data_IF_287053024672
#
_entry.id   IF_287053024672
#
_cell.length_a   1.000
_cell.length_b   1.000
_cell.length_c   1.000
_cell.angle_alpha   90.00
_cell.angle_beta   90.00
_cell.angle_gamma   90.00
#
_symmetry.space_group_name_H-M   'P 1'
#
loop_
_entity.id
_entity.type
_entity.pdbx_description
1 polymer ?
#
# COMPACT_ATOMS: atom_id res chain seq x y z
N UNK A 1 -12.94 -15.25 -26.69
CA UNK A 1 -12.92 -16.59 -27.41
C UNK A 1 -11.33 -16.90 -26.64
N UNK A 2 -10.33 -16.86 -27.04
CA UNK A 2 -8.97 -17.48 -26.39
C UNK A 2 -8.60 -17.37 -24.69
N UNK A 3 -9.49 -16.92 -24.31
CA UNK A 3 -8.71 -16.10 -22.76
C UNK A 3 -9.83 -17.63 -21.89
N UNK A 4 -11.14 -17.85 -22.41
CA UNK A 4 -11.44 -19.23 -21.47
C UNK A 4 -11.09 -20.17 -22.11
N UNK A 5 -10.69 -20.60 -23.07
CA UNK A 5 -10.24 -21.89 -23.46
C UNK A 5 -8.85 -22.12 -22.47
N UNK A 6 -7.87 -20.68 -22.56
CA UNK A 6 -6.71 -21.09 -21.60
C UNK A 6 -7.12 -21.28 -20.30
N UNK A 7 -8.05 -20.64 -19.18
CA UNK A 7 -8.43 -20.55 -18.15
C UNK A 7 -8.50 -22.31 -18.29
N UNK A 8 -9.71 -23.15 -19.34
CA UNK A 8 -9.92 -24.13 -18.94
C UNK A 8 -8.51 -25.09 -19.13
N UNK A 9 -8.08 -25.20 -19.84
CA UNK A 9 -6.55 -25.76 -20.36
C UNK A 9 -5.54 -25.60 -18.83
N UNK A 10 -5.46 -24.46 -18.30
CA UNK A 10 -4.71 -24.15 -16.95
C UNK A 10 -5.66 -24.79 -15.55
N UNK A 11 -6.86 -25.03 -15.45
CA UNK A 11 -7.54 -25.63 -14.57
C UNK A 11 -7.28 -27.14 -14.69
N UNK A 12 -7.28 -28.01 -16.08
CA UNK A 12 -7.33 -28.79 -16.13
C UNK A 12 -5.56 -29.51 -16.03
N UNK A 13 -4.61 -28.69 -16.22
CA UNK A 13 -3.35 -28.68 -15.87
C UNK A 13 -3.01 -28.99 -14.42
N UNK A 14 -4.28 -28.13 -13.17
CA UNK A 14 -3.84 -27.82 -12.07
C UNK A 14 -4.58 -29.29 -11.25
N UNK A 15 -5.50 -29.87 -12.17
CA UNK A 15 -6.41 -31.01 -12.00
C UNK A 15 -5.18 -32.38 -12.27
N UNK A 16 -4.81 -32.87 -13.08
CA UNK A 16 -3.45 -33.11 -13.21
C UNK A 16 -2.31 -33.18 -12.10
N UNK A 17 -2.00 -32.09 -12.01
CA UNK A 17 -1.01 -31.44 -10.58
C UNK A 17 -1.45 -32.42 -9.62
N UNK A 18 -2.85 -31.78 -9.30
CA UNK A 18 -3.11 -32.50 -8.07
C UNK A 18 -3.12 -33.80 -7.42
N UNK A 19 -3.16 -34.76 -9.03
CA UNK A 19 -3.01 -36.48 -8.94
C UNK A 19 -1.55 -36.58 -8.63
N UNK A 20 -0.58 -35.64 -8.91
CA UNK A 20 0.55 -36.19 -9.26
C UNK A 20 1.12 -35.75 -7.39
N UNK A 21 0.72 -34.61 -7.03
CA UNK A 21 0.58 -34.09 -5.47
C UNK A 21 0.44 -35.10 -4.14
N UNK A 22 -0.35 -36.13 -4.58
CA UNK A 22 -0.95 -37.30 -4.23
C UNK A 22 -0.16 -37.87 -3.81
N UNK A 23 0.94 -38.49 -4.82
CA UNK A 23 2.44 -38.97 -4.51
C UNK A 23 3.40 -38.71 -3.86
N UNK A 24 3.37 -37.43 -3.27
CA UNK A 24 4.61 -37.03 -2.36
C UNK A 24 4.96 -37.75 -0.85
N UNK A 25 5.93 -38.04 -0.55
CA UNK A 25 5.99 -38.89 0.13
C UNK A 25 5.84 -38.17 1.78
N UNK A 26 6.29 -36.75 1.89
CA UNK A 26 6.32 -36.28 3.22
C UNK A 26 5.03 -35.55 3.44
N UNK A 27 4.03 -36.05 4.17
CA UNK A 27 2.50 -36.11 4.69
C UNK A 27 2.80 -34.13 4.22
N UNK A 28 3.78 -33.60 5.06
CA UNK A 28 3.33 -32.35 5.89
C UNK A 28 3.63 -31.69 4.45
N UNK A 29 4.48 -31.63 3.57
CA UNK A 29 4.58 -31.09 2.12
C UNK A 29 3.48 -31.49 1.16
N UNK A 30 2.60 -32.49 0.93
CA UNK A 30 1.87 -33.45 0.41
C UNK A 30 0.57 -32.46 0.95
N UNK A 31 0.40 -32.51 2.33
CA UNK A 31 -1.01 -31.20 2.66
C UNK A 31 -0.69 -30.03 1.97
N UNK A 32 0.36 -29.31 2.55
CA UNK A 32 0.59 -28.23 1.98
C UNK A 32 0.60 -27.44 0.57
N UNK A 33 0.79 -28.55 -0.47
CA UNK A 33 1.08 -28.48 -1.57
C UNK A 33 -0.47 -29.21 -2.49
N UNK A 34 -1.24 -29.92 -2.27
CA UNK A 34 -2.50 -29.85 -2.05
C UNK A 34 -3.22 -28.96 -1.74
N UNK A 35 -3.35 -28.20 -1.02
CA UNK A 35 -4.07 -26.94 -0.26
C UNK A 35 -3.82 -25.89 -1.26
N UNK A 36 -2.47 -25.75 -1.88
CA UNK A 36 -2.08 -24.66 -2.77
C UNK A 36 -2.75 -24.70 -4.05
N UNK A 37 -3.00 -26.51 -4.87
CA UNK A 37 -3.56 -26.34 -5.80
C UNK A 37 -4.76 -25.91 -5.57
N UNK A 38 -5.58 -26.97 -4.68
CA UNK A 38 -7.51 -27.17 -4.34
C UNK A 38 -8.01 -25.34 -4.46
N UNK A 39 -6.60 -24.46 -3.78
CA UNK A 39 -6.87 -23.21 -3.76
C UNK A 39 -7.34 -22.46 -4.74
N UNK A 40 -6.01 -22.69 -5.85
CA UNK A 40 -5.56 -22.40 -7.41
C UNK A 40 -6.97 -22.69 -8.02
N UNK A 41 -7.45 -24.08 -8.08
CA UNK A 41 -8.29 -24.70 -8.88
C UNK A 41 -9.64 -23.71 -8.68
N UNK A 42 -10.58 -23.18 -7.27
CA UNK A 42 -11.33 -22.87 -6.79
C UNK A 42 -11.22 -21.25 -7.60
N UNK A 43 -10.10 -20.75 -7.17
CA UNK A 43 -10.08 -19.58 -7.48
C UNK A 43 -9.88 -19.09 -8.83
N UNK A 44 -9.69 -20.17 -10.27
CA UNK A 44 -9.52 -20.51 -11.41
C UNK A 44 -11.65 -20.33 -11.93
N UNK A 45 -11.72 -21.28 -10.85
CA UNK A 45 -13.41 -21.61 -11.37
C UNK A 45 -14.10 -20.11 -11.10
N UNK A 46 -13.87 -19.63 -10.22
CA UNK A 46 -14.66 -18.42 -10.12
C UNK A 46 -13.96 -17.61 -10.89
N UNK A 47 -12.67 -17.28 -11.44
CA UNK A 47 -12.29 -16.35 -12.28
C UNK A 47 -13.23 -16.85 -13.86
N UNK A 48 -13.07 -17.75 -14.26
CA UNK A 48 -14.01 -18.00 -15.43
C UNK A 48 -15.34 -17.91 -14.90
N UNK A 49 -16.30 -17.84 -14.15
CA UNK A 49 -17.76 -17.70 -13.85
C UNK A 49 -17.44 -15.94 -13.78
N UNK A 50 -16.95 -15.27 -13.14
CA UNK A 50 -16.61 -13.78 -13.53
C UNK A 50 -16.77 -13.58 -15.12
N UNK A 51 -15.77 -13.76 -15.67
CA UNK A 51 -15.51 -13.73 -17.35
C UNK A 51 -16.68 -14.19 -17.97
N UNK A 52 -17.28 -15.05 -17.79
CA UNK A 52 -18.36 -15.94 -18.42
C UNK A 52 -19.55 -15.15 -18.46
N UNK A 53 -20.09 -14.45 -17.05
CA UNK A 53 -21.37 -13.29 -16.81
C UNK A 53 -20.84 -12.01 -17.29
N UNK A 54 -19.69 -11.51 -17.87
CA UNK A 54 -19.56 -10.21 -18.23
C UNK A 54 -19.55 -9.37 -17.18
N UNK A 55 -19.22 -9.63 -16.45
CA UNK A 55 -18.91 -8.32 -15.31
C UNK A 55 -17.74 -7.78 -15.79
N UNK A 56 -18.00 -6.57 -16.49
CA UNK A 56 -16.97 -5.87 -17.29
C UNK A 56 -16.42 -4.66 -16.15
N UNK A 57 -16.42 -4.60 -14.91
CA UNK A 57 -16.23 -3.60 -14.36
C UNK A 57 -16.21 -4.14 -12.53
N UNK A 58 -15.03 -5.37 -12.60
CA UNK A 58 -14.40 -4.81 -11.29
C UNK A 58 -13.76 -3.43 -10.77
N UNK A 59 -15.06 -3.34 -9.84
CA UNK A 59 -14.83 -1.99 -9.15
C UNK A 59 -13.04 -1.87 -8.59
N UNK A 60 -12.20 -0.77 -8.89
CA UNK A 60 -11.24 -0.14 -8.98
C UNK A 60 -10.96 -0.02 -7.29
N UNK A 61 -9.94 -1.20 -6.50
CA UNK A 61 -9.65 -1.36 -5.36
C UNK A 61 -9.61 0.65 -4.94
N UNK A 62 -8.98 1.34 -5.12
CA UNK A 62 -9.06 2.79 -5.46
C UNK A 62 -10.35 3.93 -5.03
N UNK A 63 -10.62 4.01 -4.00
CA UNK A 63 -11.68 5.11 -3.82
C UNK A 63 -11.10 6.14 -4.01
N UNK A 64 -11.73 7.03 -5.12
CA UNK A 64 -11.29 8.34 -5.48
C UNK A 64 -11.94 8.76 -3.80
N UNK A 65 -11.08 9.74 -3.35
CA UNK A 65 -11.87 10.69 -2.67
C UNK A 65 -11.84 12.11 -3.16
N UNK A 66 -12.69 12.94 -3.23
CA UNK A 66 -13.06 14.44 -3.25
C UNK A 66 -11.89 15.39 -2.56
N UNK A 67 -12.06 15.01 -1.87
CA UNK A 67 -11.37 15.78 -0.60
C UNK A 67 -9.97 15.18 -0.15
N UNK A 68 -8.68 16.21 0.36
CA UNK A 68 -7.40 15.96 0.71
C UNK A 68 -8.04 15.37 2.10
N UNK A 69 -7.26 14.59 3.32
CA UNK A 69 -7.93 14.23 4.27
C UNK A 69 -7.44 15.46 5.48
N UNK A 70 -6.44 15.88 5.56
CA UNK A 70 -5.87 16.87 5.49
C UNK A 70 -6.09 18.62 5.48
N UNK A 71 -6.98 18.67 6.57
CA UNK A 71 -7.63 20.39 6.55
C UNK A 71 -5.98 21.58 7.03
N UNK A 72 -5.13 21.70 5.63
CA UNK A 72 -4.40 22.28 5.97
C UNK A 72 -5.01 23.84 6.37
N UNK A 73 -5.06 23.68 7.74
CA UNK A 73 -5.53 25.31 8.12
C UNK A 73 -4.32 25.96 7.95
N UNK A 74 -4.87 27.53 6.72
CA UNK A 74 -3.46 28.33 6.75
C UNK A 74 -3.21 29.12 7.52
N UNK A 75 -2.29 28.45 8.77
CA UNK A 75 -1.29 29.15 9.76
C UNK A 75 -0.60 30.34 8.48
N UNK A 76 -1.30 31.30 8.83
CA UNK A 76 -0.65 32.29 7.98
C UNK A 76 0.90 32.79 8.73
N UNK A 77 1.77 32.33 8.40
CA UNK A 77 3.41 32.62 9.09
C UNK A 77 2.92 33.77 9.11
N UNK A 78 2.36 34.59 10.35
CA UNK A 78 3.09 36.25 10.30
C UNK A 78 4.19 36.33 10.53
N UNK A 79 4.93 36.28 9.29
CA UNK A 79 6.55 36.78 9.48
C UNK A 79 6.76 38.26 10.30
N UNK A 80 7.02 37.26 11.76
CA UNK A 80 7.41 38.25 13.04
C UNK A 80 8.65 38.91 12.75
N UNK A 81 8.49 40.91 12.86
CA UNK A 81 9.55 41.63 12.32
C UNK A 81 10.66 41.34 13.17
N UNK A 82 11.96 40.82 11.81
CA UNK A 82 13.20 40.54 12.46
C UNK A 82 14.04 41.84 12.99
N UNK A 83 13.67 41.36 14.48
CA UNK A 83 14.20 42.03 15.75
C UNK A 83 15.69 41.98 15.53
N UNK A 84 16.52 42.92 15.25
CA UNK A 84 17.90 43.42 15.26
C UNK A 84 18.57 42.77 16.40
N UNK A 85 18.29 41.78 17.42
CA UNK A 85 18.61 42.00 18.95
C UNK A 85 19.53 40.67 18.90
N UNK A 86 21.00 41.43 18.99
CA UNK A 86 22.34 40.28 19.17
C UNK A 86 21.67 39.41 20.46
N UNK A 87 21.06 39.23 21.17
CA UNK A 87 20.41 38.29 22.46
C UNK A 87 19.33 37.75 22.36
N UNK A 88 18.94 36.99 22.46
CA UNK A 88 18.00 35.94 22.84
C UNK A 88 16.84 36.67 23.74
N UNK A 89 15.58 36.73 23.17
CA UNK A 89 14.81 37.00 24.82
C UNK A 89 14.28 36.09 25.79
N UNK A 90 14.71 34.59 25.26
CA UNK A 90 14.05 33.83 26.25
C UNK A 90 15.00 33.29 26.98
N UNK A 91 16.28 33.06 26.49
CA UNK A 91 17.28 32.88 27.48
C UNK A 91 18.46 33.65 27.46
N UNK A 92 18.40 34.61 26.80
CA UNK A 92 19.69 35.63 27.17
C UNK A 92 20.75 35.69 26.67
N UNK A 93 20.92 34.36 25.49
CA UNK A 93 22.04 34.59 25.36
C UNK A 93 22.55 34.80 24.21
N UNK A 94 23.65 34.95 23.70
CA UNK A 94 24.02 35.89 21.97
C UNK A 94 23.45 35.37 20.57
N UNK A 95 22.79 35.20 20.33
CA UNK A 95 22.07 35.38 18.66
C UNK A 95 23.02 35.73 17.89
N UNK A 96 23.50 34.84 16.45
CA UNK A 96 24.27 35.76 15.37
C UNK A 96 22.86 36.13 14.44
N UNK A 97 23.85 37.28 14.14
CA UNK A 97 22.38 38.10 12.87
C UNK A 97 22.08 37.14 11.96
N UNK A 98 22.88 36.10 11.29
CA UNK A 98 22.40 35.28 9.92
C UNK A 98 21.44 34.27 10.83
N UNK A 99 20.84 33.88 11.80
CA UNK A 99 20.65 33.11 12.23
C UNK A 99 18.89 32.98 12.69
N UNK A 100 18.28 33.01 12.60
CA UNK A 100 16.47 32.94 12.45
C UNK A 100 16.25 32.52 14.19
N UNK A 101 16.65 31.86 14.38
CA UNK A 101 16.48 30.60 15.50
C UNK A 101 17.77 30.96 17.15
N UNK A 102 17.30 30.69 17.61
CA UNK A 102 18.52 30.57 19.00
C UNK A 102 19.14 29.26 19.14
N UNK A 103 20.48 29.13 19.11
CA UNK A 103 20.98 27.71 19.07
C UNK A 103 21.36 27.54 20.57
N UNK A 104 21.06 28.28 21.20
CA UNK A 104 21.11 27.68 22.89
C UNK A 104 19.85 27.09 23.56
N UNK A 105 18.80 27.56 23.26
CA UNK A 105 17.23 27.15 23.38
C UNK A 105 16.32 26.40 22.52
N UNK A 106 16.36 26.86 21.17
CA UNK A 106 16.13 26.15 19.70
C UNK A 106 14.69 26.78 19.55
N UNK A 107 14.54 28.27 20.47
CA UNK A 107 13.25 29.33 20.07
C UNK A 107 13.43 30.34 18.63
N UNK A 108 12.67 30.65 17.91
CA UNK A 108 12.48 31.25 16.69
C UNK A 108 12.67 33.19 17.35
N UNK A 109 13.18 33.72 17.33
CA UNK A 109 13.96 34.95 18.11
C UNK A 109 13.62 36.49 17.03
#
# INVERSE_FOLDING_TARGET
MGDAEAIEQYQRWLQARLSIAEQIEDPAEKDRTTKQIESAIQLSIKYRQIVSEGVEEIPSPFVHRDSPVRLVEDERVTSTVVSNASVCRNCEEAISDDLDFCPSCGEYC
#
